data_IF_575697235629
#
_entry.id   IF_575697235629
#
_cell.length_a   1.000
_cell.length_b   1.000
_cell.length_c   1.000
_cell.angle_alpha   90.00
_cell.angle_beta   90.00
_cell.angle_gamma   90.00
#
_symmetry.space_group_name_H-M   'P 1'
#
loop_
_entity.id
_entity.type
_entity.pdbx_description
1 polymer ?
#
# COMPACT_ATOMS: atom_id res chain seq x y z
N UNK A 1 -24.28 -14.52 5.23
CA UNK A 1 -22.71 -14.36 5.44
C UNK A 1 -22.52 -14.15 6.73
N UNK A 2 -21.62 -14.88 7.34
CA UNK A 2 -20.94 -15.43 8.78
C UNK A 2 -19.28 -15.29 8.96
N UNK A 3 -18.92 -14.20 8.53
CA UNK A 3 -17.72 -13.63 8.66
C UNK A 3 -17.65 -12.31 9.82
N UNK A 4 -16.78 -12.49 10.48
CA UNK A 4 -16.71 -11.44 11.44
C UNK A 4 -16.02 -9.88 10.80
N UNK A 5 -15.28 -10.33 9.80
CA UNK A 5 -14.36 -9.09 9.56
C UNK A 5 -13.98 -9.35 7.83
N UNK A 6 -13.85 -8.57 6.77
CA UNK A 6 -12.83 -8.51 5.56
C UNK A 6 -11.22 -7.80 6.18
N UNK A 7 -10.48 -8.20 5.38
CA UNK A 7 -9.17 -7.57 5.14
C UNK A 7 -9.29 -6.77 3.30
N UNK A 8 -8.94 -5.43 3.28
CA UNK A 8 -8.27 -4.83 2.10
C UNK A 8 -6.93 -4.94 1.80
N UNK A 9 -6.98 -5.56 0.50
CA UNK A 9 -5.20 -6.19 0.26
C UNK A 9 -5.23 -5.58 -0.99
N UNK A 10 -4.53 -5.03 -0.82
CA UNK A 10 -4.14 -4.31 -2.35
C UNK A 10 -3.01 -4.77 -2.95
N UNK A 11 -2.44 -4.80 -4.62
CA UNK A 11 -3.57 -3.83 -5.06
C UNK A 11 -4.88 -4.58 -5.73
N UNK A 12 -5.77 -5.27 -5.40
CA UNK A 12 -6.86 -6.54 -5.69
C UNK A 12 -8.08 -4.99 -6.26
N UNK A 13 -8.80 -5.65 -6.86
CA UNK A 13 -10.28 -5.41 -7.01
C UNK A 13 -9.94 -3.83 -8.12
N UNK A 14 -9.16 -2.74 -7.69
CA UNK A 14 -9.83 -1.40 -8.25
C UNK A 14 -7.91 -0.94 -8.12
N UNK A 15 -6.95 -1.34 -9.53
CA UNK A 15 -5.94 -0.48 -9.69
C UNK A 15 -6.28 0.62 -10.90
N UNK A 16 -5.20 1.07 -11.10
CA UNK A 16 -5.44 1.96 -12.23
C UNK A 16 -4.71 1.85 -13.13
N UNK A 17 -4.74 1.88 -14.38
CA UNK A 17 -4.13 1.16 -15.37
C UNK A 17 -3.20 2.84 -15.83
N UNK A 18 -2.21 2.52 -15.89
CA UNK A 18 -1.32 3.63 -16.39
C UNK A 18 -1.11 3.94 -17.66
N UNK A 19 -0.61 5.64 -18.06
CA UNK A 19 -1.31 5.65 -19.45
C UNK A 19 0.52 5.83 -19.68
N UNK A 20 1.05 4.86 -21.07
CA UNK A 20 2.00 5.09 -21.31
C UNK A 20 2.55 6.73 -21.83
N UNK A 21 3.34 7.65 -21.50
CA UNK A 21 3.96 8.39 -21.75
C UNK A 21 4.85 8.14 -23.00
N UNK A 22 5.81 6.75 -23.15
CA UNK A 22 6.80 6.37 -23.79
C UNK A 22 7.21 4.91 -24.34
N UNK A 23 7.59 4.74 -25.20
CA UNK A 23 7.45 3.31 -25.78
C UNK A 23 8.13 2.83 -24.81
N UNK A 24 7.71 1.45 -24.47
CA UNK A 24 8.59 0.08 -23.85
C UNK A 24 9.99 -0.34 -24.11
N UNK A 25 11.20 -0.26 -23.57
CA UNK A 25 12.28 -0.76 -23.96
C UNK A 25 12.20 -2.27 -24.29
N UNK A 26 10.97 -3.21 -23.71
CA UNK A 26 11.06 -4.72 -24.28
C UNK A 26 9.84 -4.27 -25.50
N UNK A 27 10.11 -4.72 -26.57
CA UNK A 27 9.01 -4.86 -27.55
C UNK A 27 7.27 -5.84 -26.75
N UNK A 28 8.31 -7.19 -26.41
CA UNK A 28 7.85 -7.96 -26.23
C UNK A 28 6.52 -8.09 -25.25
N UNK A 29 6.76 -6.92 -24.44
CA UNK A 29 5.81 -6.77 -22.68
C UNK A 29 4.61 -6.88 -23.35
N UNK A 30 3.42 -7.87 -23.00
CA UNK A 30 1.62 -8.22 -22.85
C UNK A 30 1.80 -7.89 -21.41
N UNK A 31 2.64 -7.45 -20.57
CA UNK A 31 1.53 -7.52 -19.16
C UNK A 31 0.84 -6.14 -19.03
N UNK A 32 0.90 -5.85 -17.59
CA UNK A 32 0.16 -4.01 -17.71
C UNK A 32 0.83 -3.27 -16.83
N UNK A 33 0.61 -1.99 -17.07
CA UNK A 33 1.21 -1.09 -16.33
C UNK A 33 0.17 -0.31 -15.64
N UNK A 34 0.40 -0.15 -14.19
CA UNK A 34 -0.50 0.29 -13.11
C UNK A 34 -0.30 1.30 -12.98
N UNK A 35 -0.76 3.22 -12.48
CA UNK A 35 -0.55 4.30 -11.46
C UNK A 35 -0.38 3.95 -10.72
N UNK A 36 0.97 4.03 -9.62
CA UNK A 36 0.75 4.06 -7.99
C UNK A 36 -0.05 4.90 -7.58
N UNK A 37 0.00 5.90 -7.76
CA UNK A 37 -0.63 7.23 -7.19
C UNK A 37 -1.67 7.18 -7.45
N UNK A 38 -2.46 7.35 -8.58
CA UNK A 38 -3.73 6.87 -9.05
C UNK A 38 -4.67 5.90 -8.16
N UNK A 39 -3.75 4.85 -7.89
CA UNK A 39 -4.35 3.10 -7.05
C UNK A 39 -4.21 3.67 -5.79
N UNK A 40 -3.24 4.17 -5.34
CA UNK A 40 -3.23 4.75 -3.71
C UNK A 40 -4.59 5.65 -3.13
N UNK A 41 -4.88 6.71 -4.40
CA UNK A 41 -5.61 7.45 -4.09
C UNK A 41 -7.09 6.86 -4.61
N UNK A 42 -7.35 5.70 -5.13
CA UNK A 42 -8.86 4.77 -5.21
C UNK A 42 -8.87 4.39 -4.05
N UNK A 43 -8.05 3.59 -3.18
CA UNK A 43 -7.97 3.00 -2.49
C UNK A 43 -8.12 3.69 -1.21
N UNK A 44 -7.66 4.98 -0.76
CA UNK A 44 -7.99 6.18 -0.07
C UNK A 44 -9.33 6.70 -0.01
N UNK A 45 -9.97 6.90 -1.02
CA UNK A 45 -11.47 7.84 -1.61
C UNK A 45 -12.36 6.41 -1.23
N UNK A 46 -12.10 5.33 -0.94
CA UNK A 46 -12.96 4.44 -1.30
C UNK A 46 -14.23 4.37 0.01
N UNK A 47 -15.09 4.52 -0.11
CA UNK A 47 -16.27 4.78 0.97
C UNK A 47 -16.33 2.83 1.85
N UNK A 48 -16.30 3.65 2.83
CA UNK A 48 -16.24 2.46 3.87
C UNK A 48 -17.80 1.52 3.97
N UNK A 49 -17.38 -0.12 3.78
CA UNK A 49 -18.54 -0.95 3.47
C UNK A 49 -19.68 -0.81 5.19
N UNK A 50 -20.15 -1.13 4.67
CA UNK A 50 -21.40 -1.22 6.22
C UNK A 50 -20.63 -2.99 7.29
N UNK A 51 -20.00 -3.26 6.72
CA UNK A 51 -19.29 -4.71 7.79
C UNK A 51 -17.81 -4.07 8.39
N UNK A 52 -17.22 -4.63 8.98
CA UNK A 52 -15.92 -4.64 9.83
C UNK A 52 -14.61 -4.86 8.54
N UNK A 53 -14.54 -3.71 7.92
CA UNK A 53 -13.19 -3.69 7.37
C UNK A 53 -11.72 -3.48 7.74
N UNK A 54 -10.69 -3.84 7.69
CA UNK A 54 -9.46 -3.52 8.33
C UNK A 54 -8.48 -3.32 6.87
N UNK A 55 -8.55 -1.90 6.55
CA UNK A 55 -7.68 -1.12 5.66
C UNK A 55 -6.14 -2.18 5.36
N UNK A 56 -6.03 -1.70 4.02
CA UNK A 56 -4.82 -2.21 3.55
C UNK A 56 -4.05 -1.18 2.61
N UNK A 57 -2.24 -1.32 2.75
CA UNK A 57 -1.35 -0.61 1.93
C UNK A 57 -0.41 -1.75 1.27
N UNK A 58 0.11 -1.11 0.12
CA UNK A 58 1.33 -2.16 -0.55
C UNK A 58 1.88 -1.01 -0.75
N UNK A 59 3.76 -1.54 -0.23
CA UNK A 59 4.99 -0.38 -0.82
C UNK A 59 4.79 -0.45 -2.66
N UNK A 60 5.11 -1.32 -2.90
CA UNK A 60 5.51 -1.74 -4.28
C UNK A 60 4.66 -2.52 -5.34
N UNK A 61 4.58 -2.98 -6.61
CA UNK A 61 4.51 -3.95 -7.13
C UNK A 61 5.75 -4.26 -8.66
N UNK A 62 6.07 -4.81 -8.55
CA UNK A 62 6.98 -5.49 -10.13
C UNK A 62 6.78 -6.61 -9.75
N UNK A 63 6.08 -7.42 -10.63
CA UNK A 63 6.40 -9.37 -10.71
C UNK A 63 6.67 -9.94 -11.98
N UNK A 64 7.71 -9.16 -12.20
CA UNK A 64 8.58 -9.47 -13.71
C UNK A 64 9.65 -10.34 -13.72
N UNK A 65 10.10 -10.65 -12.49
CA UNK A 65 10.76 -11.85 -12.42
C UNK A 65 10.53 -13.15 -12.55
N UNK A 66 9.10 -13.01 -11.77
CA UNK A 66 7.93 -14.88 -12.02
C UNK A 66 7.84 -14.63 -13.19
N UNK A 67 6.92 -13.20 -13.83
CA UNK A 67 5.89 -13.59 -14.96
C UNK A 67 6.75 -12.65 -16.28
N UNK A 68 7.30 -12.52 -16.52
CA UNK A 68 8.39 -12.02 -17.43
C UNK A 68 7.80 -11.15 -18.40
N UNK A 69 7.26 -11.26 -19.39
CA UNK A 69 6.45 -10.29 -21.03
C UNK A 69 5.06 -10.25 -20.21
N UNK A 70 4.94 -10.99 -19.32
CA UNK A 70 3.40 -10.89 -18.92
C UNK A 70 3.31 -10.31 -17.43
N UNK A 71 3.74 -9.39 -16.75
CA UNK A 71 3.74 -9.40 -15.44
C UNK A 71 2.81 -7.99 -15.45
N UNK A 72 2.52 -7.74 -14.36
CA UNK A 72 2.34 -6.86 -13.42
C UNK A 72 3.27 -5.57 -12.95
N UNK A 73 3.18 -4.28 -13.31
CA UNK A 73 4.18 -3.63 -12.48
C UNK A 73 3.09 -1.85 -12.31
N UNK A 74 3.64 -1.69 -11.15
CA UNK A 74 2.85 -0.59 -10.53
C UNK A 74 4.19 0.36 -10.91
N UNK A 75 3.94 1.47 -11.52
CA UNK A 75 4.98 2.05 -11.92
C UNK A 75 4.53 3.75 -11.14
N UNK A 76 5.89 4.10 -10.83
CA UNK A 76 6.01 5.39 -9.57
C UNK A 76 5.96 5.08 -8.38
N UNK A 77 5.95 3.72 -8.02
CA UNK A 77 5.55 3.16 -6.50
C UNK A 77 7.24 4.45 -5.77
N UNK A 78 6.96 4.34 -4.59
CA UNK A 78 8.44 5.13 -4.33
C UNK A 78 8.27 5.20 -2.48
N UNK A 79 9.21 4.82 -1.51
CA UNK A 79 9.21 4.83 -0.27
C UNK A 79 8.24 6.25 0.29
N UNK A 80 8.07 7.55 -0.56
CA UNK A 80 7.49 9.02 -0.05
C UNK A 80 6.09 8.53 -0.10
N UNK A 81 5.63 8.05 -1.57
CA UNK A 81 4.51 7.77 -2.19
C UNK A 81 3.43 6.65 -1.29
N UNK A 82 4.09 5.75 -1.04
CA UNK A 82 4.03 5.04 0.19
C UNK A 82 3.84 5.17 1.25
N UNK A 83 4.50 6.42 1.84
CA UNK A 83 4.34 6.86 3.53
C UNK A 83 3.23 7.59 3.40
N UNK A 84 2.70 8.46 1.83
CA UNK A 84 1.67 9.14 2.16
C UNK A 84 0.72 8.50 2.20
N UNK A 85 0.52 7.64 1.24
CA UNK A 85 -0.58 6.33 1.14
C UNK A 85 -0.73 5.51 2.87
N UNK A 86 0.38 5.18 3.58
CA UNK A 86 -0.29 4.81 4.90
C UNK A 86 -0.69 5.64 5.59
N UNK A 87 -0.02 6.71 5.89
CA UNK A 87 -0.73 8.18 6.45
C UNK A 87 -1.95 8.45 6.14
N UNK A 88 -2.39 8.41 5.08
CA UNK A 88 -4.02 8.58 5.09
C UNK A 88 -4.82 7.31 5.82
N UNK A 89 -4.45 5.95 5.65
CA UNK A 89 -5.05 5.38 6.00
C UNK A 89 -5.02 4.85 7.18
N UNK A 90 -3.88 5.33 8.34
CA UNK A 90 -3.67 5.10 9.35
C UNK A 90 -4.67 6.78 10.23
N UNK A 91 -4.57 7.45 9.21
CA UNK A 91 -5.84 8.88 9.62
C UNK A 91 -6.86 8.82 9.62
N UNK A 92 -7.26 7.97 8.84
CA UNK A 92 -8.66 7.08 8.76
C UNK A 92 -9.12 6.09 9.55
N UNK A 93 -8.02 5.14 9.55
CA UNK A 93 -8.52 4.28 10.46
C UNK A 93 -8.53 4.75 11.58
N UNK A 94 -7.73 5.85 12.42
CA UNK A 94 -7.69 6.50 13.80
C UNK A 94 -8.97 7.21 14.34
N UNK A 95 -9.50 7.62 13.35
CA UNK A 95 -10.94 8.41 12.97
C UNK A 95 -12.38 7.70 13.49
N UNK A 96 -12.39 6.25 12.64
CA UNK A 96 -13.48 5.74 12.15
C UNK A 96 -13.53 4.31 12.86
N UNK A 97 -12.52 3.96 13.90
CA UNK A 97 -12.37 2.85 14.70
C UNK A 97 -11.81 3.01 16.28
N UNK A 98 -11.72 2.19 17.39
CA UNK A 98 -11.36 2.57 18.75
C UNK A 98 -10.81 1.45 19.01
N UNK A 99 -10.39 1.34 20.04
CA UNK A 99 -9.77 0.35 21.07
C UNK A 99 -8.96 -0.53 20.05
N UNK A 100 -9.32 -1.63 19.58
CA UNK A 100 -7.84 -2.83 19.76
C UNK A 100 -8.49 -2.94 17.66
N UNK A 101 -9.13 -2.73 17.66
CA UNK A 101 -9.70 -2.28 15.95
C UNK A 101 -8.87 -1.34 15.21
N UNK A 102 -8.34 -0.43 15.62
CA UNK A 102 -7.48 0.56 15.10
C UNK A 102 -6.13 -0.42 14.21
N UNK A 103 -6.83 -1.35 13.12
CA UNK A 103 -5.44 -1.99 12.41
C UNK A 103 -5.36 -1.64 10.93
N UNK A 104 -4.16 -1.37 10.52
CA UNK A 104 -3.99 -1.43 9.08
C UNK A 104 -2.96 -2.68 8.85
N UNK A 105 -3.08 -3.27 7.97
CA UNK A 105 -2.34 -4.09 7.01
C UNK A 105 -1.20 -3.85 6.34
N UNK A 106 -0.39 -4.02 6.09
CA UNK A 106 0.84 -3.76 4.73
C UNK A 106 1.12 -5.23 4.03
N UNK A 107 0.87 -5.05 2.64
CA UNK A 107 1.41 -5.94 1.93
C UNK A 107 2.79 -5.62 0.58
N UNK A 108 3.79 -6.06 1.11
CA UNK A 108 3.83 -6.99 2.06
C UNK A 108 5.24 -6.60 3.01
N UNK A 109 5.78 -7.68 4.27
CA UNK A 109 7.28 -7.49 4.23
C UNK A 109 7.87 -7.91 3.41
N UNK A 110 7.88 -8.94 2.56
CA UNK A 110 8.91 -9.89 2.10
C UNK A 110 8.81 -10.71 0.52
N UNK A 111 7.80 -9.88 0.00
CA UNK A 111 7.31 -10.49 -1.13
C UNK A 111 8.34 -10.22 -2.60
N UNK A 112 9.63 -10.68 -2.31
CA UNK A 112 10.21 -10.02 -3.38
C UNK A 112 10.56 -10.29 -4.39
N UNK A 113 9.47 -11.96 -4.85
CA UNK A 113 9.05 -12.37 -6.28
C UNK A 113 8.07 -11.27 -6.68
N UNK A 114 7.65 -10.67 -6.40
CA UNK A 114 6.61 -9.41 -6.90
C UNK A 114 6.76 -7.83 -6.27
N UNK A 115 8.17 -8.07 -6.16
CA UNK A 115 8.75 -6.05 -5.76
C UNK A 115 8.42 -5.66 -4.87
N UNK A 116 7.33 -6.40 -3.59
CA UNK A 116 6.35 -5.70 -2.98
C UNK A 116 6.75 -6.00 -1.43
N UNK A 117 7.85 -5.14 -0.88
CA UNK A 117 8.31 -5.59 0.28
C UNK A 117 8.96 -4.37 0.91
N UNK A 118 8.93 -4.22 2.34
CA UNK A 118 9.16 -3.60 3.27
C UNK A 118 10.66 -4.00 3.88
N UNK A 119 10.99 -4.82 3.42
CA UNK A 119 12.19 -5.46 4.13
C UNK A 119 13.89 -4.65 3.22
N UNK A 120 14.72 -4.74 3.90
CA UNK A 120 15.50 -3.61 3.71
C UNK A 120 16.28 -4.31 1.87
N UNK A 121 16.35 -3.24 0.85
CA UNK A 121 16.77 -3.98 -0.10
C UNK A 121 18.44 -3.03 -0.12
N UNK A 122 19.23 -3.06 -1.76
CA UNK A 122 20.40 -2.17 -2.01
C UNK A 122 19.81 -0.79 -2.53
N UNK A 123 18.51 -0.42 -3.02
CA UNK A 123 18.71 0.17 -3.89
C UNK A 123 17.69 1.76 -2.48
N UNK A 124 16.67 1.23 -2.04
CA UNK A 124 16.21 2.23 -1.18
C UNK A 124 16.49 1.42 0.93
N UNK A 125 17.97 0.45 0.92
CA UNK A 125 17.90 0.42 2.19
C UNK A 125 17.30 0.73 3.13
N UNK A 126 16.75 1.04 4.35
CA UNK A 126 15.91 1.00 5.30
C UNK A 126 14.50 2.44 5.07
N UNK A 127 14.81 2.62 3.73
CA UNK A 127 13.32 3.95 3.62
C UNK A 127 12.22 3.65 3.50
N UNK A 128 11.71 2.21 2.98
CA UNK A 128 10.71 2.01 3.58
C UNK A 128 9.88 1.65 4.92
N UNK A 129 10.76 1.17 5.85
CA UNK A 129 10.71 0.90 7.35
C UNK A 129 10.84 2.64 7.95
N UNK A 130 11.60 3.47 7.36
CA UNK A 130 11.41 5.00 7.75
C UNK A 130 10.01 5.54 7.46
N UNK A 131 9.27 5.27 6.10
CA UNK A 131 8.45 5.58 5.73
C UNK A 131 6.75 5.11 6.70
N UNK A 132 7.19 3.87 6.75
CA UNK A 132 6.17 3.13 7.58
C UNK A 132 5.87 4.18 9.36
N UNK A 133 7.52 3.86 9.82
CA UNK A 133 7.37 4.86 11.13
C UNK A 133 7.04 6.27 11.03
N UNK A 134 7.33 6.88 10.10
CA UNK A 134 6.77 8.47 9.71
C UNK A 134 5.15 8.33 9.52
N UNK A 135 4.92 7.42 8.61
CA UNK A 135 3.43 7.01 8.35
C UNK A 135 2.15 6.68 9.35
N UNK A 136 3.57 6.02 10.31
CA UNK A 136 2.14 5.73 11.72
C UNK A 136 2.10 7.24 12.52
N UNK A 137 2.96 8.00 12.27
CA UNK A 137 3.25 9.76 13.35
C UNK A 137 3.55 9.39 14.56
N UNK A 138 3.64 10.31 15.22
CA UNK A 138 3.70 10.09 16.72
C UNK A 138 2.90 9.99 17.17
N UNK A 139 2.35 8.88 17.90
CA UNK A 139 1.61 8.83 19.24
C UNK A 139 1.49 10.17 20.16
N UNK A 140 0.53 11.11 19.83
CA UNK A 140 0.44 11.76 21.66
C UNK A 140 0.03 11.43 22.55
N UNK A 141 1.12 10.80 23.81
CA UNK A 141 1.23 9.82 24.45
C UNK A 141 -0.27 11.28 25.21
N UNK A 142 -1.13 10.73 25.22
CA UNK A 142 -1.95 10.88 26.70
C UNK A 142 -1.02 11.03 27.92
N UNK A 143 -0.65 12.41 28.31
CA UNK A 143 0.37 12.11 29.60
C UNK A 143 -1.19 11.82 30.58
N UNK A 144 -0.73 10.87 31.29
CA UNK A 144 -1.39 10.44 32.13
C UNK A 144 -1.01 11.18 33.48
N UNK A 145 -1.61 12.24 33.90
CA UNK A 145 -2.25 12.71 35.28
C UNK A 145 -1.62 14.03 35.26
N UNK A 146 -2.85 14.99 35.29
CA UNK A 146 -3.24 16.69 35.69
C UNK A 146 -4.37 16.06 36.76
N UNK A 147 -4.83 15.19 38.03
CA UNK A 147 -5.33 15.56 38.63
C UNK A 147 -4.78 16.27 40.21
#
# INVERSE_FOLDING_TARGET
YGFDAAIEFPPHRYPVQAELSQPLINPEYQGVLFDYVQTSENFIRRTWPSYKLFKGVMPSWDNTARRQDVSNVFVGATPERYEYWLRQVVEQTRRLHFGDERVVFINAWNEWAEGNHLEPDREFGHQYLEATRNGLGRRMVCDPQKE
#
